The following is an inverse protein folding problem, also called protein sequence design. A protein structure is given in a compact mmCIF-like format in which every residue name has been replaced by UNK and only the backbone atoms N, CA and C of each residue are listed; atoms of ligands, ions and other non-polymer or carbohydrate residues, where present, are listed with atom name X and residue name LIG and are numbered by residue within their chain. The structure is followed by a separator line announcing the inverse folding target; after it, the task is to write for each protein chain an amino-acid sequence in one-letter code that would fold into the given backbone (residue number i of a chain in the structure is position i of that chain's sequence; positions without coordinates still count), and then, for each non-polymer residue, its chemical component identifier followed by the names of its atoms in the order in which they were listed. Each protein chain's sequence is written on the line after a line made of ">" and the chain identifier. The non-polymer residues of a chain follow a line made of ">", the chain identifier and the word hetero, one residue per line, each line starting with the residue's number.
data_IF_273831041880
#
_entry.id   IF_273831041880
#
_cell.length_a   1.000
_cell.length_b   1.000
_cell.length_c   1.000
_cell.angle_alpha   90.00
_cell.angle_beta   90.00
_cell.angle_gamma   90.00
#
_symmetry.space_group_name_H-M   'P 1'
#
loop_
_entity.id
_entity.type
_entity.pdbx_description
1 polymer ?
#
# COMPACT_ATOMS: atom_id res chain seq x y z
N UNK A 1 8.56 11.77 2.25
CA UNK A 1 7.80 11.02 2.43
C UNK A 1 7.34 10.10 1.18
N UNK A 2 8.28 9.44 0.77
CA UNK A 2 8.16 8.32 -0.36
C UNK A 2 8.51 6.80 0.72
N UNK A 3 10.05 7.24 1.09
CA UNK A 3 11.28 6.11 1.69
C UNK A 3 10.12 5.58 2.95
N UNK A 4 9.55 6.31 3.67
CA UNK A 4 8.80 5.27 4.92
C UNK A 4 8.00 4.97 4.77
N UNK A 5 6.81 5.15 3.76
CA UNK A 5 5.93 4.61 3.76
C UNK A 5 6.18 3.04 2.85
N UNK A 6 7.06 2.85 1.93
CA UNK A 6 7.30 1.86 1.57
C UNK A 6 8.44 0.92 2.18
N UNK A 7 8.70 1.58 3.26
CA UNK A 7 9.83 0.26 4.04
C UNK A 7 8.49 -0.22 4.95
N UNK A 8 7.11 0.68 5.37
CA UNK A 8 6.24 -0.15 5.95
C UNK A 8 5.51 -1.27 5.58
N UNK A 9 5.42 -0.50 3.97
CA UNK A 9 4.59 -1.73 3.27
C UNK A 9 5.36 -2.78 3.40
N UNK A 10 6.62 -2.72 3.03
CA UNK A 10 7.55 -4.23 2.99
C UNK A 10 7.90 -5.08 4.00
N UNK A 11 7.49 -4.48 5.35
CA UNK A 11 7.91 -4.83 6.46
C UNK A 11 6.69 -5.31 6.96
N UNK A 12 5.40 -4.96 6.95
CA UNK A 12 4.27 -5.98 6.90
C UNK A 12 3.98 -6.85 6.76
N UNK A 13 4.23 -6.63 4.52
CA UNK A 13 4.39 -7.39 3.75
C UNK A 13 4.88 -8.73 4.39
N UNK A 14 6.39 -8.25 4.85
CA UNK A 14 7.73 -9.30 4.76
C UNK A 14 7.05 -10.26 6.37
N UNK A 15 6.23 -9.76 7.36
CA UNK A 15 5.73 -10.32 8.50
C UNK A 15 4.19 -11.14 8.34
N UNK A 16 3.98 -10.88 6.92
CA UNK A 16 2.42 -11.51 6.96
C UNK A 16 1.51 -10.75 7.23
N UNK A 17 1.55 -9.47 8.01
CA UNK A 17 0.26 -9.03 8.92
C UNK A 17 -0.24 -8.00 7.58
N UNK A 18 -1.05 -8.91 7.29
CA UNK A 18 -2.27 -8.15 6.09
C UNK A 18 -3.17 -6.91 6.61
N UNK A 19 -3.51 -7.68 7.75
CA UNK A 19 -4.66 -6.63 8.47
C UNK A 19 -4.00 -5.33 8.80
N UNK A 20 -2.76 -5.19 9.32
CA UNK A 20 -2.12 -4.06 9.51
C UNK A 20 -1.93 -3.33 8.21
N UNK A 21 -0.94 -4.51 7.18
CA UNK A 21 -0.77 -3.75 5.96
C UNK A 21 -2.03 -2.75 5.17
N UNK A 22 -3.14 -3.75 5.11
CA UNK A 22 -4.31 -3.18 4.49
C UNK A 22 -4.93 -1.91 5.41
N UNK A 23 -5.00 -1.92 6.53
CA UNK A 23 -5.24 -0.34 6.96
C UNK A 23 -4.47 0.30 6.73
N UNK A 24 -3.17 0.19 7.16
CA UNK A 24 -2.13 1.22 6.57
C UNK A 24 -2.46 2.04 5.20
N UNK A 25 -2.63 1.07 4.10
CA UNK A 25 -2.82 1.45 2.53
C UNK A 25 -3.88 2.12 2.40
N UNK A 26 -4.83 2.18 3.91
CA UNK A 26 -6.10 2.61 3.37
C UNK A 26 -6.15 3.75 4.15
N UNK A 27 -5.42 4.41 5.16
CA UNK A 27 -5.32 5.43 5.42
C UNK A 27 -4.50 6.27 4.63
N UNK A 28 -3.47 5.45 4.06
CA UNK A 28 -2.80 6.01 3.16
C UNK A 28 -3.53 6.62 1.63
N UNK A 29 -4.26 5.85 1.24
CA UNK A 29 -5.18 6.06 0.23
C UNK A 29 -6.45 7.21 0.35
N UNK A 30 -6.50 7.42 1.59
CA UNK A 30 -7.57 8.59 2.51
C UNK A 30 -6.88 9.72 2.09
N UNK A 31 -5.85 9.83 3.28
CA UNK A 31 -4.75 11.03 2.54
C UNK A 31 -4.27 11.49 1.76
N UNK A 32 -4.10 10.44 0.73
CA UNK A 32 -3.14 10.97 -0.38
C UNK A 32 -4.21 10.74 -1.97
N UNK A 33 -4.85 9.59 -2.15
CA UNK A 33 -5.95 9.25 -2.93
C UNK A 33 -6.15 10.31 -4.22
N UNK A 34 -6.50 11.66 -3.22
CA UNK A 34 -6.81 12.78 -4.03
C UNK A 34 -5.90 13.35 -5.13
N UNK A 35 -4.73 13.17 -4.60
CA UNK A 35 -3.21 13.63 -5.50
C UNK A 35 -3.15 12.71 -6.75
N UNK A 36 -2.47 13.82 -7.97
CA UNK A 36 -2.30 12.84 -8.80
C UNK A 36 -1.18 12.04 -8.90
N UNK A 37 -0.51 11.92 -7.59
CA UNK A 37 0.82 11.21 -7.48
C UNK A 37 0.34 9.73 -6.66
N UNK A 38 -1.12 9.52 -6.56
CA UNK A 38 -1.63 8.84 -6.01
C UNK A 38 -1.06 7.00 -6.77
N UNK A 39 -1.21 7.69 -8.12
CA UNK A 39 -0.80 6.22 -8.78
C UNK A 39 0.70 6.02 -9.18
N UNK A 40 1.55 6.85 -8.62
CA UNK A 40 3.08 6.02 -8.45
C UNK A 40 3.09 5.50 -6.67
N UNK A 41 2.19 5.79 -5.91
CA UNK A 41 2.40 5.36 -4.74
C UNK A 41 1.77 4.10 -4.56
N UNK A 42 0.47 3.94 -5.64
CA UNK A 42 -0.30 2.80 -5.65
C UNK A 42 1.04 1.37 -6.07
N UNK A 43 1.37 2.39 -7.50
CA UNK A 43 2.62 1.24 -7.98
C UNK A 43 3.23 0.67 -7.42
N UNK A 44 3.95 1.55 -6.36
CA UNK A 44 5.24 1.24 -5.43
C UNK A 44 4.47 0.39 -4.50
N UNK A 45 3.34 0.59 -3.42
CA UNK A 45 2.36 0.01 -2.79
C UNK A 45 2.35 -1.76 -2.73
N UNK A 46 1.80 -1.73 -4.41
CA UNK A 46 1.59 -3.15 -5.01
C UNK A 46 3.28 -3.64 -5.24
N UNK A 47 4.29 -3.08 -5.36
CA UNK A 47 6.10 -4.03 -5.67
C UNK A 47 6.14 -4.60 -4.47
N UNK A 48 5.42 -3.14 -3.37
CA UNK A 48 6.05 -3.96 -1.91
C UNK A 48 5.20 -4.81 -0.81
N UNK A 49 3.99 -4.67 -1.17
CA UNK A 49 3.37 -5.68 -0.77
C UNK A 49 3.38 -7.01 -1.48
N UNK A 50 3.99 -7.28 -2.67
CA UNK A 50 4.42 -8.57 -3.38
C UNK A 50 3.15 -9.43 -3.42
N UNK A 51 3.33 -10.68 -2.98
CA UNK A 51 1.77 -11.75 -2.90
C UNK A 51 0.53 -11.08 -2.57
N UNK A 52 1.10 -9.96 -1.46
CA UNK A 52 -0.57 -9.14 -1.04
C UNK A 52 -0.57 -8.21 -2.10
N UNK A 53 -0.35 -8.02 -2.88
CA UNK A 53 -1.04 -7.21 -4.16
C UNK A 53 -2.58 -7.60 -4.93
N UNK A 54 -2.75 -8.66 -5.41
CA UNK A 54 -3.72 -9.18 -5.04
C UNK A 54 -4.93 -8.26 -4.29
N UNK A 55 -4.51 -9.02 -2.92
CA UNK A 55 -5.61 -8.53 -1.94
C UNK A 55 -6.20 -7.41 -1.86
N UNK A 56 -5.16 -6.39 -1.94
CA UNK A 56 -4.89 -5.08 -2.01
C UNK A 56 -6.11 -4.87 -3.03
N UNK A 57 -5.99 -5.25 -4.22
CA UNK A 57 -6.64 -4.68 -5.50
C UNK A 57 -8.10 -5.23 -5.17
N UNK A 58 -8.52 -6.57 -5.20
CA UNK A 58 -9.59 -6.67 -4.61
C UNK A 58 -10.09 -6.06 -3.48
N UNK A 59 -9.60 -5.40 -2.60
CA UNK A 59 -10.15 -4.44 -1.81
C UNK A 59 -10.34 -2.64 -2.25
N UNK A 60 -9.67 -2.29 -3.48
CA UNK A 60 -10.14 -1.16 -4.18
C UNK A 60 -9.48 -0.29 -3.97
N UNK A 61 -7.83 -0.98 -2.71
CA UNK A 61 -6.68 0.21 -2.26
C UNK A 61 -5.99 0.08 -3.26
N UNK A 62 -5.85 -0.45 -4.39
CA UNK A 62 -4.96 -0.19 -5.41
C UNK A 62 -5.86 0.15 -6.70
N UNK A 63 -5.13 1.30 -7.54
CA UNK A 63 -5.71 1.67 -9.05
C UNK A 63 -5.07 0.66 -9.83
#
# INVERSE_FOLDING_TARGET
>A
MLVEYDKTCRYLAAIDDIATLTEYVTNLHDCFGHQDRWSIFSRNISVAAGRWAEELRKRRQLA
#
